data_IF_689853027233
#
_entry.id   IF_689853027233
#
_cell.length_a   1.000
_cell.length_b   1.000
_cell.length_c   1.000
_cell.angle_alpha   90.00
_cell.angle_beta   90.00
_cell.angle_gamma   90.00
#
_symmetry.space_group_name_H-M   'P 1'
#
loop_
_entity.id
_entity.type
_entity.pdbx_description
1 polymer ?
#
# COMPACT_ATOMS: atom_id res chain seq x y z
N UNK A 1 21.36 -9.31 -4.59
CA UNK A 1 21.32 -8.29 -3.95
C UNK A 1 20.70 -8.02 -2.55
N UNK A 2 20.65 -7.51 -1.15
CA UNK A 2 20.23 -7.64 -0.50
C UNK A 2 19.64 -6.03 0.31
N UNK A 3 18.43 -5.77 0.42
CA UNK A 3 17.74 -4.44 0.37
C UNK A 3 18.05 -4.23 1.65
N UNK A 4 18.78 -3.61 2.30
CA UNK A 4 19.04 -3.02 3.39
C UNK A 4 18.04 -2.02 3.62
N UNK A 5 17.40 -2.36 5.16
CA UNK A 5 16.89 -1.14 5.87
C UNK A 5 17.25 -1.07 7.34
N UNK A 6 17.23 0.41 6.79
CA UNK A 6 17.65 1.20 8.77
C UNK A 6 17.33 1.22 9.65
N UNK A 7 16.78 0.57 10.93
CA UNK A 7 15.36 0.84 11.87
C UNK A 7 15.91 1.78 12.38
N UNK A 8 16.51 2.61 12.88
CA UNK A 8 16.80 3.85 13.83
C UNK A 8 15.79 4.33 14.62
N UNK A 9 14.76 4.92 13.41
CA UNK A 9 13.71 5.29 13.77
C UNK A 9 12.44 5.41 14.38
N UNK A 10 12.47 3.63 13.68
CA UNK A 10 11.13 2.94 13.66
C UNK A 10 10.53 2.12 15.05
N UNK A 11 12.08 1.39 15.79
CA UNK A 11 11.39 1.14 16.84
C UNK A 11 10.95 2.10 18.02
N UNK A 12 11.03 3.48 17.69
CA UNK A 12 10.52 4.55 18.72
C UNK A 12 8.96 4.62 18.27
N UNK A 13 9.05 5.04 16.58
CA UNK A 13 7.21 5.21 15.99
C UNK A 13 6.65 3.77 16.53
N UNK A 14 7.22 2.54 16.68
CA UNK A 14 6.11 1.69 17.23
C UNK A 14 6.34 1.30 18.95
N UNK A 15 7.03 2.02 19.36
CA UNK A 15 6.77 2.32 20.87
C UNK A 15 5.18 3.41 21.14
N UNK A 16 6.04 3.98 20.19
CA UNK A 16 4.80 5.73 20.48
C UNK A 16 3.62 4.91 19.88
N UNK A 17 3.32 4.11 18.96
CA UNK A 17 2.08 3.89 18.60
C UNK A 17 1.59 2.72 19.51
N UNK A 18 2.61 1.82 19.99
CA UNK A 18 1.61 0.51 21.10
C UNK A 18 0.84 1.34 22.04
N UNK A 19 1.71 2.70 22.74
CA UNK A 19 1.00 3.16 23.51
C UNK A 19 -0.24 4.13 23.17
N UNK A 20 -0.79 4.28 21.93
CA UNK A 20 -2.04 4.91 21.38
C UNK A 20 -2.71 4.10 21.34
N UNK A 21 -2.29 2.65 20.99
CA UNK A 21 -3.43 1.42 20.59
C UNK A 21 -4.08 1.09 21.51
N UNK A 22 -3.58 1.12 22.90
CA UNK A 22 -4.36 1.44 23.94
C UNK A 22 -6.01 1.92 24.25
N UNK A 23 -5.99 3.20 23.40
CA UNK A 23 -6.76 4.16 23.56
C UNK A 23 -7.88 4.15 22.23
N UNK A 24 -7.52 3.45 21.21
CA UNK A 24 -7.56 3.15 19.85
C UNK A 24 -9.28 1.87 19.93
N UNK A 25 -10.06 2.17 19.78
CA UNK A 25 -11.58 1.17 19.11
C UNK A 25 -11.12 0.44 18.13
N UNK A 26 -10.78 1.15 16.98
CA UNK A 26 -11.02 0.55 15.50
C UNK A 26 -9.34 0.32 14.86
N UNK A 27 -9.12 -0.07 14.24
CA UNK A 27 -7.56 -0.29 13.23
C UNK A 27 -8.75 -0.24 12.01
N UNK A 28 -7.96 0.26 11.13
CA UNK A 28 -8.01 0.64 9.57
C UNK A 28 -6.54 0.38 9.00
N UNK A 29 -6.33 -0.84 8.52
CA UNK A 29 -5.33 -1.27 7.94
C UNK A 29 -5.36 -1.17 6.82
N UNK A 30 -4.37 -0.05 5.74
CA UNK A 30 -4.32 0.34 4.98
C UNK A 30 -3.05 -0.89 3.82
N UNK A 31 -3.32 -1.59 2.95
CA UNK A 31 -2.59 -2.13 2.31
C UNK A 31 -2.66 -1.43 0.52
N UNK A 32 -1.20 -1.83 -0.14
CA UNK A 32 -1.59 -1.56 -1.92
C UNK A 32 -2.30 -2.41 -2.66
N UNK A 33 -3.07 -1.67 -3.47
CA UNK A 33 -3.64 -3.12 -4.25
C UNK A 33 -2.75 -3.90 -5.20
N UNK A 34 -1.33 -3.03 -5.79
CA UNK A 34 -0.28 -3.73 -6.44
C UNK A 34 0.28 -5.02 -5.65
N UNK A 35 0.46 -4.73 -4.49
CA UNK A 35 1.31 -5.78 -3.96
C UNK A 35 0.69 -6.12 -2.44
N UNK A 36 -1.00 -6.98 -2.30
CA UNK A 36 -1.52 -6.51 -0.87
C UNK A 36 -0.62 -7.56 -0.08
N UNK A 37 -0.13 -8.61 -0.31
CA UNK A 37 0.27 -9.64 0.62
C UNK A 37 2.27 -8.69 1.14
N UNK A 38 2.57 -8.07 0.22
CA UNK A 38 4.28 -7.25 0.45
C UNK A 38 3.71 -6.44 1.74
N UNK A 39 2.91 -6.09 1.76
CA UNK A 39 2.27 -4.88 2.55
C UNK A 39 1.31 -4.93 3.70
N UNK A 40 1.31 -6.12 3.95
CA UNK A 40 0.85 -6.69 5.23
C UNK A 40 1.97 -6.68 6.05
N UNK A 41 1.69 -6.27 7.66
CA UNK A 41 3.17 -6.19 8.78
C UNK A 41 2.62 -7.44 9.36
N UNK A 42 3.62 -7.94 9.54
CA UNK A 42 3.59 -9.50 10.12
C UNK A 42 2.98 -9.35 12.21
N UNK A 43 3.35 -7.75 12.06
CA UNK A 43 3.02 -7.79 13.79
C UNK A 43 1.19 -6.97 14.09
N UNK A 44 0.71 -7.32 12.83
CA UNK A 44 -0.41 -6.63 12.78
C UNK A 44 -1.53 -7.21 13.55
N UNK A 45 -1.65 -8.99 13.35
CA UNK A 45 -2.42 -9.29 14.38
C UNK A 45 -2.28 -8.98 16.02
N UNK A 46 -1.07 -8.70 16.68
CA UNK A 46 -0.92 -8.47 17.78
C UNK A 46 -0.85 -6.47 18.05
N UNK A 47 -1.27 -5.91 17.40
CA UNK A 47 -1.47 -4.73 17.48
C UNK A 47 -2.65 -4.38 17.43
N UNK A 48 -3.54 -5.06 16.37
CA UNK A 48 -5.49 -5.44 16.41
C UNK A 48 -5.33 -5.63 17.48
N UNK A 49 -4.90 -6.97 18.06
CA UNK A 49 -5.82 -7.82 19.65
C UNK A 49 -6.92 -7.69 19.43
N UNK A 50 -8.27 -7.87 20.23
CA UNK A 50 -9.40 -8.16 19.67
C UNK A 50 -9.86 -6.95 19.09
N UNK A 51 -9.96 -6.03 18.81
CA UNK A 51 -10.12 -5.12 18.48
C UNK A 51 -10.88 -5.04 16.68
N UNK A 52 -12.06 -4.42 16.48
CA UNK A 52 -12.39 -4.47 15.01
C UNK A 52 -11.49 -3.94 13.99
N UNK A 53 -11.19 -4.58 12.75
CA UNK A 53 -10.31 -4.01 11.57
C UNK A 53 -11.17 -4.05 10.51
N UNK A 54 -10.69 -2.84 9.94
CA UNK A 54 -11.16 -2.62 8.55
C UNK A 54 -9.79 -2.92 7.98
N UNK A 55 -9.99 -3.85 6.72
CA UNK A 55 -8.73 -3.65 5.64
C UNK A 55 -9.40 -2.78 4.50
N UNK A 56 -8.18 -2.34 4.16
CA UNK A 56 -8.29 -0.90 3.19
C UNK A 56 -7.20 -1.33 2.41
N UNK A 57 -8.18 -1.90 1.04
CA UNK A 57 -6.96 -2.04 -0.40
C UNK A 57 -7.12 -0.96 -1.19
N UNK A 58 -5.95 0.29 -1.06
CA UNK A 58 -5.92 1.30 -2.08
C UNK A 58 -5.13 1.41 -3.15
N UNK A 59 -5.27 2.45 -3.70
CA UNK A 59 -4.54 2.12 -5.10
C UNK A 59 -5.69 1.38 -6.64
N UNK A 60 -6.64 0.54 -6.49
CA UNK A 60 -7.61 -0.09 -6.91
C UNK A 60 -7.37 0.68 -8.23
N UNK A 61 -7.06 1.81 -9.23
CA UNK A 61 -7.00 2.53 -10.12
C UNK A 61 -5.55 1.84 -10.65
N UNK A 62 -4.51 1.46 -9.88
CA UNK A 62 -3.54 0.90 -10.21
C UNK A 62 -3.70 -0.71 -10.84
N UNK A 63 -4.11 -1.19 -10.61
CA UNK A 63 -4.63 -2.77 -10.93
C UNK A 63 -5.78 -3.00 -12.01
N UNK A 64 -6.04 -4.16 -12.66
CA UNK A 64 -7.36 -4.38 -13.50
C UNK A 64 -8.52 -4.49 -12.79
N UNK A 65 -9.54 -4.47 -12.92
CA UNK A 65 -11.41 -4.39 -12.59
C UNK A 65 -11.25 -6.11 -12.20
N UNK A 66 -10.68 -7.45 -13.22
CA UNK A 66 -10.41 -8.26 -13.06
C UNK A 66 -9.66 -8.93 -11.92
N UNK A 67 -8.53 -8.57 -11.96
CA UNK A 67 -7.33 -9.20 -10.51
C UNK A 67 -7.80 -8.04 -9.58
N UNK A 68 -8.70 -6.79 -9.34
CA UNK A 68 -9.22 -6.50 -8.15
C UNK A 68 -10.37 -7.78 -7.61
N UNK A 69 -11.05 -8.31 -8.49
CA UNK A 69 -12.61 -9.11 -8.07
C UNK A 69 -11.92 -10.44 -7.45
N UNK A 70 -10.34 -11.17 -8.07
CA UNK A 70 -9.77 -11.84 -8.00
C UNK A 70 -9.04 -12.13 -6.53
N UNK A 71 -8.47 -11.01 -6.14
CA UNK A 71 -8.06 -10.25 -4.85
C UNK A 71 -9.36 -10.83 -3.90
N UNK A 72 -10.52 -9.95 -4.22
CA UNK A 72 -12.21 -9.77 -3.66
C UNK A 72 -12.05 -11.12 -2.94
N UNK A 73 -12.57 -11.64 -3.91
CA UNK A 73 -12.20 -13.39 -3.88
C UNK A 73 -11.66 -14.27 -3.01
N UNK A 74 -10.64 -13.56 -3.22
CA UNK A 74 -9.33 -14.30 -1.88
C UNK A 74 -9.53 -13.87 -0.64
N UNK A 75 -9.47 -12.69 -0.34
CA UNK A 75 -9.95 -12.21 1.22
C UNK A 75 -11.07 -12.68 1.77
N UNK A 76 -12.37 -13.01 1.00
CA UNK A 76 -13.63 -13.58 1.11
C UNK A 76 -13.20 -15.00 1.86
N UNK A 77 -12.26 -15.35 0.76
CA UNK A 77 -12.00 -16.96 1.18
C UNK A 77 -11.34 -17.09 2.44
N UNK A 78 -10.20 -16.23 2.80
CA UNK A 78 -10.09 -16.17 3.85
C UNK A 78 -10.53 -15.82 5.65
N UNK A 79 -12.08 -15.09 5.27
CA UNK A 79 -13.11 -14.53 5.78
C UNK A 79 -12.69 -13.02 6.35
N UNK A 80 -11.87 -12.66 5.13
CA UNK A 80 -11.98 -11.12 5.66
C UNK A 80 -12.40 -10.37 4.92
N UNK A 81 -13.33 -9.35 5.30
CA UNK A 81 -13.41 -8.19 4.22
C UNK A 81 -12.57 -7.23 3.51
N UNK A 82 -12.28 -6.66 2.59
CA UNK A 82 -11.71 -5.79 1.77
C UNK A 82 -12.43 -5.01 1.47
N UNK A 83 -11.66 -3.73 1.58
CA UNK A 83 -12.41 -2.88 0.67
C UNK A 83 -11.57 -1.90 0.18
N UNK A 84 -11.70 -1.98 -1.54
CA UNK A 84 -11.00 -1.51 -2.32
C UNK A 84 -11.44 -0.03 -2.48
N UNK A 85 -10.15 0.92 -2.82
CA UNK A 85 -10.48 1.75 -2.49
C UNK A 85 -9.51 2.98 -3.74
N UNK A 86 -9.39 4.12 -4.30
CA UNK A 86 -8.68 4.90 -4.27
C UNK A 86 -8.54 6.32 -4.24
N UNK A 87 -7.91 6.18 -2.70
CA UNK A 87 -7.91 7.43 -2.20
C UNK A 87 -7.88 8.75 -2.51
N UNK A 88 -7.56 8.83 -3.51
CA UNK A 88 -6.99 10.35 -4.32
C UNK A 88 -8.00 10.38 -4.96
N UNK A 89 -9.17 10.08 -5.55
CA UNK A 89 -10.08 10.27 -6.38
C UNK A 89 -11.19 10.05 -5.25
N UNK A 90 -11.35 9.16 -4.04
CA UNK A 90 -12.33 9.19 -3.53
C UNK A 90 -13.20 8.12 -3.73
N UNK A 91 -12.75 6.70 -4.50
CA UNK A 91 -13.62 5.80 -4.75
C UNK A 91 -13.71 4.87 -3.94
N UNK A 92 -14.71 4.51 -3.47
CA UNK A 92 -14.25 3.04 -1.92
C UNK A 92 -14.19 3.96 -0.61
N UNK A 93 -13.88 4.83 -0.69
CA UNK A 93 -14.22 5.55 0.85
C UNK A 93 -15.38 5.39 1.64
N UNK A 94 -16.34 5.66 1.49
CA UNK A 94 -17.63 5.98 1.77
C UNK A 94 -17.90 4.28 2.49
N UNK A 95 -17.24 3.15 1.62
CA UNK A 95 -18.09 1.62 1.96
C UNK A 95 -16.91 1.28 3.45
N UNK A 96 -15.55 2.37 3.63
CA UNK A 96 -14.99 2.16 4.86
C UNK A 96 -15.02 3.32 5.87
N UNK A 97 -15.94 4.72 5.68
CA UNK A 97 -16.05 5.09 6.38
C UNK A 97 -17.61 4.69 7.73
N UNK A 98 -18.48 4.11 6.71
CA UNK A 98 -19.94 3.10 6.96
C UNK A 98 -18.65 1.83 7.92
N UNK A 99 -18.19 1.62 7.65
CA UNK A 99 -17.50 0.26 8.06
C UNK A 99 -16.96 0.65 9.57
N UNK A 100 -16.35 1.99 9.60
CA UNK A 100 -15.71 2.38 10.68
C UNK A 100 -17.00 2.73 11.72
N UNK A 101 -18.23 3.52 11.18
CA UNK A 101 -19.24 4.08 11.87
C UNK A 101 -20.05 2.65 12.46
N UNK A 102 -19.93 1.49 11.66
CA UNK A 102 -20.83 0.19 12.58
C UNK A 102 -19.80 0.07 13.17
N UNK A 103 -18.73 -0.46 13.36
CA UNK A 103 -17.58 -0.60 14.74
C UNK A 103 -17.94 0.22 15.78
N UNK A 104 -17.93 0.97 15.35
CA UNK A 104 -18.83 2.38 16.45
C UNK A 104 -20.04 1.97 17.09
N UNK A 105 -21.00 2.01 16.34
CA UNK A 105 -22.27 2.06 16.88
C UNK A 105 -22.14 0.64 18.04
N UNK A 106 -21.52 -0.64 17.41
CA UNK A 106 -21.57 -1.89 18.87
C UNK A 106 -20.86 -1.15 19.34
N UNK A 107 -19.58 -0.26 19.57
CA UNK A 107 -18.72 -0.29 20.83
C UNK A 107 -19.57 0.59 21.64
N UNK A 108 -20.54 1.77 21.05
CA UNK A 108 -21.03 2.77 21.92
C UNK A 108 -22.63 2.06 22.87
N UNK A 109 -23.06 0.94 22.05
CA UNK A 109 -23.51 0.23 22.36
C UNK A 109 -23.55 -0.55 23.98
N UNK A 110 -22.54 -1.31 23.45
CA UNK A 110 -21.40 -1.88 24.84
C UNK A 110 -21.23 -0.98 26.15
N UNK A 111 -20.97 0.85 25.54
CA UNK A 111 -20.50 1.07 26.79
C UNK A 111 -22.18 1.89 27.32
N UNK A 112 -22.86 2.32 26.05
CA UNK A 112 -24.31 2.07 26.83
C UNK A 112 -24.55 1.30 28.21
N UNK A 113 -24.76 0.09 27.73
CA UNK A 113 -25.06 -1.00 28.30
C UNK A 113 -24.26 -1.45 29.89
N UNK A 114 -23.43 -0.39 30.20
CA UNK A 114 -22.37 -0.83 30.92
C UNK A 114 -22.36 0.86 31.97
N UNK A 115 -23.76 2.10 31.72
CA UNK A 115 -23.94 3.33 32.05
C UNK A 115 -23.07 4.55 32.04
N UNK A 116 -22.21 3.97 30.43
CA UNK A 116 -21.68 4.81 29.96
C UNK A 116 -21.88 5.76 28.80
N UNK A 117 -21.60 7.05 29.13
CA UNK A 117 -21.96 7.45 27.42
C UNK A 117 -21.25 7.86 26.49
N UNK A 118 -22.18 7.71 24.77
CA UNK A 118 -21.33 7.34 23.88
C UNK A 118 -20.39 8.54 23.87
N UNK A 119 -19.50 7.99 23.00
CA UNK A 119 -18.21 9.48 22.24
C UNK A 119 -17.89 8.87 20.87
N UNK A 120 -17.39 9.49 20.80
CA UNK A 120 -16.63 9.37 18.64
C UNK A 120 -16.11 7.91 18.95
N UNK A 121 -15.82 7.11 18.32
CA UNK A 121 -14.74 6.27 17.41
C UNK A 121 -13.61 6.60 17.58
N UNK A 122 -12.56 6.05 18.10
CA UNK A 122 -10.78 6.13 18.42
C UNK A 122 -10.66 5.25 16.85
N UNK A 123 -10.31 5.90 15.95
CA UNK A 123 -9.71 5.02 14.95
C UNK A 123 -8.06 5.22 14.36
N UNK A 124 -7.42 4.30 14.24
CA UNK A 124 -5.83 4.29 14.13
C UNK A 124 -5.70 3.96 12.51
N UNK A 125 -5.18 4.99 11.53
CA UNK A 125 -4.70 4.64 10.28
C UNK A 125 -3.63 3.52 10.23
N UNK A 126 -3.14 2.30 9.74
CA UNK A 126 -1.86 1.45 9.75
C UNK A 126 -1.66 1.27 8.71
N UNK A 127 -0.28 0.86 8.10
CA UNK A 127 0.10 0.33 7.03
C UNK A 127 1.53 1.07 6.36
N UNK A 128 1.88 0.19 5.42
CA UNK A 128 3.15 0.79 5.29
C UNK A 128 3.28 2.22 4.36
N UNK A 129 4.46 2.88 4.59
CA UNK A 129 5.05 4.25 3.74
C UNK A 129 4.41 3.94 2.48
N UNK A 130 3.75 5.14 1.75
CA UNK A 130 3.35 5.08 0.70
C UNK A 130 1.59 4.49 0.03
N UNK A 131 1.32 3.66 1.27
CA UNK A 131 0.66 3.08 0.55
C UNK A 131 -1.17 3.71 0.47
N UNK A 132 -1.27 5.17 0.96
CA UNK A 132 -1.89 5.88 0.76
C UNK A 132 -2.91 6.37 2.18
N UNK A 133 -1.99 6.10 3.23
CA UNK A 133 -2.82 6.44 4.54
C UNK A 133 -2.81 8.16 4.61
N UNK A 134 -2.00 8.93 4.15
CA UNK A 134 -2.44 10.21 4.43
C UNK A 134 -3.50 10.73 3.65
N UNK A 135 -3.65 10.22 1.93
CA UNK A 135 -4.95 10.13 1.10
C UNK A 135 -6.45 9.92 1.44
N UNK A 136 -5.91 8.87 1.91
CA UNK A 136 -7.24 8.12 2.68
C UNK A 136 -7.90 8.94 3.82
N UNK A 137 -6.52 10.01 4.73
CA UNK A 137 -7.50 10.59 5.90
C UNK A 137 -7.78 11.72 5.55
N UNK A 138 -7.23 12.67 4.49
CA UNK A 138 -7.73 13.61 3.65
C UNK A 138 -8.74 13.48 2.78
N UNK A 139 -9.39 12.54 2.70
CA UNK A 139 -10.40 12.15 1.86
C UNK A 139 -11.66 11.95 2.79
N UNK A 140 -11.58 10.96 3.75
CA UNK A 140 -12.15 10.65 4.57
C UNK A 140 -12.75 12.18 5.66
N UNK A 141 -12.13 12.92 5.68
CA UNK A 141 -12.17 14.98 6.28
C UNK A 141 -12.76 15.81 4.72
N UNK A 142 -12.93 15.29 3.94
CA UNK A 142 -13.38 16.11 3.02
C UNK A 142 -12.85 17.26 3.01
N UNK A 143 -11.11 17.09 3.28
CA UNK A 143 -10.46 18.29 3.23
C UNK A 143 -9.37 17.94 3.31
N UNK A 144 -7.91 18.90 2.60
CA UNK A 144 -6.48 18.66 2.99
C UNK A 144 -6.22 18.81 4.47
N UNK A 145 -5.79 18.26 5.46
CA UNK A 145 -5.38 18.09 6.46
C UNK A 145 -4.04 17.93 7.33
N UNK A 146 -3.70 16.55 6.27
CA UNK A 146 -2.50 15.93 6.14
C UNK A 146 -1.62 16.22 5.36
N UNK A 147 -0.23 16.15 5.51
CA UNK A 147 0.56 16.19 4.20
C UNK A 147 0.18 14.63 3.68
N UNK A 148 -0.12 14.22 2.14
CA UNK A 148 0.27 13.90 1.00
C UNK A 148 0.62 13.91 0.35
N UNK A 149 2.73 13.26 0.51
CA UNK A 149 3.26 12.83 -0.80
C UNK A 149 3.60 11.63 -0.97
N UNK A 150 3.96 11.32 -2.34
CA UNK A 150 4.69 10.15 -2.59
C UNK A 150 5.83 9.80 -2.29
N UNK A 151 6.27 10.94 -1.45
CA UNK A 151 8.12 10.30 -0.60
C UNK A 151 7.48 9.32 0.73
N UNK A 152 8.40 8.26 1.35
CA UNK A 152 8.22 7.68 2.24
C UNK A 152 8.59 8.57 3.43
N UNK A 153 8.13 8.78 4.75
CA UNK A 153 8.46 9.19 5.74
C UNK A 153 7.86 10.39 5.87
N UNK A 154 7.03 10.88 4.98
CA UNK A 154 6.36 12.20 5.06
C UNK A 154 5.46 12.39 6.80
N UNK A 155 4.42 11.36 7.28
CA UNK A 155 4.47 11.99 8.63
C UNK A 155 5.43 11.33 9.74
N UNK A 156 5.76 12.49 10.31
CA UNK A 156 6.74 12.29 11.24
C UNK A 156 6.15 12.27 12.52
N UNK A 157 4.67 12.28 13.28
CA UNK A 157 4.46 12.19 14.41
C UNK A 157 3.24 11.78 14.04
N UNK A 158 2.52 11.19 15.06
CA UNK A 158 1.21 10.61 15.68
C UNK A 158 0.33 11.85 15.82
N UNK A 159 -1.02 11.91 15.56
CA UNK A 159 -1.58 12.90 15.69
C UNK A 159 -3.01 12.46 15.38
N UNK A 160 -3.97 13.05 16.55
CA UNK A 160 -5.40 12.98 16.60
C UNK A 160 -5.78 13.90 15.56
N UNK A 161 -7.01 13.60 14.81
CA UNK A 161 -7.80 14.59 13.85
C UNK A 161 -9.41 13.48 13.85
N UNK A 162 -10.10 15.11 14.75
CA UNK A 162 -11.37 14.60 14.39
C UNK A 162 -12.06 14.67 13.05
N UNK A 163 -13.08 13.71 12.53
CA UNK A 163 -13.21 13.60 11.32
C UNK A 163 -15.00 13.89 11.39
N UNK A 164 -15.71 13.77 12.11
CA UNK A 164 -17.34 14.00 12.54
C UNK A 164 -16.84 14.00 13.90
N UNK A 165 -18.40 14.17 14.45
CA UNK A 165 -19.04 14.07 15.94
C UNK A 165 -18.93 12.36 16.64
N UNK A 166 -18.81 11.72 15.48
CA UNK A 166 -19.17 9.99 15.58
C UNK A 166 -17.33 9.58 15.15
N UNK A 167 -16.42 10.18 15.02
CA UNK A 167 -15.19 9.70 14.77
C UNK A 167 -13.42 10.76 14.63
N UNK A 168 -13.13 9.75 16.07
CA UNK A 168 -11.75 10.38 15.79
C UNK A 168 -10.46 9.65 15.12
N UNK A 169 -9.90 9.88 14.31
CA UNK A 169 -9.02 9.55 13.79
C UNK A 169 -7.01 9.94 14.02
N UNK A 170 -6.72 8.45 14.72
CA UNK A 170 -5.10 9.00 14.54
C UNK A 170 -4.35 8.55 13.49
N UNK A 171 -3.55 9.71 12.74
CA UNK A 171 -2.56 9.78 11.84
C UNK A 171 -1.32 9.09 12.14
N UNK A 172 -1.02 8.12 12.19
CA UNK A 172 0.49 7.14 12.02
C UNK A 172 1.28 7.33 11.12
N UNK A 173 2.51 7.46 11.71
CA UNK A 173 3.46 6.82 10.73
C UNK A 173 3.59 5.90 10.24
N UNK A 174 3.85 5.48 8.71
CA UNK A 174 3.99 4.09 7.82
C UNK A 174 4.69 3.81 8.59
N UNK A 175 4.78 2.01 8.96
CA UNK A 175 5.39 1.39 10.09
C UNK A 175 6.34 0.42 8.87
N UNK A 176 7.09 -0.15 9.23
CA UNK A 176 7.82 -1.44 8.61
C UNK A 176 8.49 -2.31 9.09
N UNK A 177 8.19 -3.50 9.55
CA UNK A 177 8.63 -4.41 10.26
C UNK A 177 10.37 -3.73 9.95
N UNK A 178 11.18 -4.56 11.17
CA UNK A 178 12.53 -3.79 11.39
C UNK A 178 13.34 -4.96 10.71
N UNK A 179 12.90 -6.03 10.18
CA UNK A 179 13.72 -7.15 9.13
C UNK A 179 12.48 -7.34 8.01
N UNK A 180 12.89 -6.94 6.48
CA UNK A 180 11.88 -7.90 5.46
C UNK A 180 12.79 -8.91 5.25
N UNK A 181 12.33 -9.78 5.84
CA UNK A 181 13.24 -11.35 5.75
C UNK A 181 12.52 -11.94 4.42
N UNK A 182 12.19 -11.24 3.46
CA UNK A 182 11.52 -12.15 2.36
C UNK A 182 12.31 -11.07 1.90
N UNK A 183 13.40 -11.03 0.58
CA UNK A 183 13.43 -10.33 -0.43
C UNK A 183 12.76 -10.44 -1.90
N UNK A 184 12.36 -10.68 -2.30
CA UNK A 184 11.48 -10.57 -2.83
C UNK A 184 10.55 -9.66 -2.87
N UNK A 185 9.58 -9.76 -1.40
CA UNK A 185 8.25 -8.56 -0.93
C UNK A 185 9.60 -6.91 -0.74
N UNK A 186 10.44 -7.23 -0.53
CA UNK A 186 11.58 -5.88 -0.57
C UNK A 186 11.68 -5.77 -1.97
N UNK A 187 11.86 -5.65 -2.96
CA UNK A 187 11.89 -5.65 -4.61
C UNK A 187 10.37 -5.03 -4.80
N UNK A 188 9.84 -5.68 -4.29
CA UNK A 188 8.12 -5.71 -4.80
C UNK A 188 7.90 -4.02 -3.97
N UNK A 189 8.68 -3.75 -2.60
CA UNK A 189 7.83 -2.97 -1.99
C UNK A 189 8.97 -1.59 -2.41
N UNK A 190 10.22 -2.16 -3.05
CA UNK A 190 11.17 -0.92 -3.60
C UNK A 190 10.77 -0.26 -4.91
N UNK A 191 10.06 -1.44 -5.78
CA UNK A 191 9.12 -0.86 -6.94
C UNK A 191 8.30 0.15 -6.70
N UNK A 192 7.06 -0.15 -6.08
CA UNK A 192 5.94 0.75 -5.66
C UNK A 192 6.44 1.51 -4.62
N UNK A 193 7.73 2.14 -4.14
CA UNK A 193 8.37 3.03 -3.26
C UNK A 193 7.99 3.06 -1.92
N UNK A 194 7.53 2.02 -2.12
CA UNK A 194 7.39 1.64 -0.50
C UNK A 194 8.42 2.09 0.86
N UNK A 195 9.56 1.80 0.42
CA UNK A 195 10.71 1.62 1.49
C UNK A 195 11.67 3.26 0.76
N UNK A 196 12.12 3.40 1.20
CA UNK A 196 13.58 5.15 0.95
C UNK A 196 14.31 4.14 -0.45
N UNK A 197 14.44 5.13 -1.05
CA UNK A 197 15.54 5.22 -2.54
C UNK A 197 16.41 4.65 -2.34
N UNK A 198 16.88 5.01 -0.96
CA UNK A 198 18.62 5.32 -0.29
C UNK A 198 19.04 3.66 0.29
N UNK A 199 17.90 2.84 0.19
CA UNK A 199 17.86 1.61 0.05
C UNK A 199 18.02 0.15 -0.97
N UNK A 200 18.22 1.04 -2.04
CA UNK A 200 18.57 -0.19 -2.79
C UNK A 200 18.66 0.58 -4.36
N UNK A 201 19.09 -0.30 -5.57
CA UNK A 201 20.13 0.01 -6.71
C UNK A 201 18.33 0.65 -7.52
N UNK A 202 18.34 1.42 -8.17
CA UNK A 202 17.53 1.35 -9.18
C UNK A 202 17.40 0.61 -10.61
N UNK A 203 18.87 0.57 -11.23
CA UNK A 203 18.82 -0.81 -12.29
C UNK A 203 18.84 -2.22 -11.92
N UNK A 204 18.78 -2.25 -10.76
CA UNK A 204 18.28 -3.75 -10.00
C UNK A 204 16.90 -4.01 -10.06
N UNK A 205 16.48 -2.82 -9.38
CA UNK A 205 15.30 -2.73 -9.32
C UNK A 205 14.17 -2.82 -10.45
N UNK A 206 14.64 -2.40 -11.06
CA UNK A 206 14.13 -1.90 -12.59
C UNK A 206 14.01 -3.03 -13.12
N UNK A 207 15.02 -3.55 -13.95
CA UNK A 207 15.20 -5.08 -14.34
C UNK A 207 14.02 -6.10 -13.21
N UNK A 208 14.39 -5.94 -12.13
CA UNK A 208 13.89 -7.32 -11.57
C UNK A 208 11.95 -7.00 -11.90
N UNK A 209 11.79 -5.66 -12.15
CA UNK A 209 10.64 -5.67 -12.22
C UNK A 209 10.35 -6.06 -13.33
N UNK A 210 11.13 -6.10 -14.53
CA UNK A 210 10.52 -6.44 -15.74
C UNK A 210 10.42 -8.17 -15.50
N UNK A 211 11.40 -8.80 -15.11
CA UNK A 211 11.35 -10.43 -15.05
C UNK A 211 9.95 -10.50 -14.23
N UNK A 212 9.89 -9.87 -13.15
CA UNK A 212 8.74 -10.59 -12.35
C UNK A 212 7.50 -9.91 -12.83
N UNK A 213 6.82 -9.10 -13.91
CA UNK A 213 6.04 -8.53 -14.67
C UNK A 213 5.26 -9.99 -15.97
N UNK A 214 6.96 -10.23 -16.80
CA UNK A 214 7.05 -11.39 -17.44
C UNK A 214 6.21 -12.66 -16.71
N UNK A 215 6.88 -13.25 -15.72
CA UNK A 215 6.39 -14.27 -14.46
C UNK A 215 5.33 -14.20 -14.54
N UNK A 216 4.29 -13.21 -14.19
CA UNK A 216 3.11 -12.69 -13.55
C UNK A 216 2.06 -13.20 -14.98
N UNK A 217 2.59 -12.21 -16.01
CA UNK A 217 1.75 -12.18 -16.91
C UNK A 217 1.54 -13.61 -17.22
N UNK A 218 2.48 -14.26 -17.62
CA UNK A 218 2.95 -16.16 -18.28
C UNK A 218 1.63 -16.44 -17.14
N UNK A 219 1.91 -16.13 -16.04
CA UNK A 219 0.86 -16.99 -14.71
C UNK A 219 -0.27 -16.88 -14.94
N UNK A 220 -0.95 -15.91 -15.27
CA UNK A 220 -2.37 -15.55 -15.81
C UNK A 220 -2.59 -14.03 -16.35
N UNK A 221 -2.23 -14.13 -17.91
CA UNK A 221 -2.41 -13.45 -18.75
C UNK A 221 -3.84 -12.49 -18.77
N UNK A 222 -4.85 -13.19 -17.64
CA UNK A 222 -6.16 -12.64 -17.81
C UNK A 222 -6.49 -11.73 -16.55
N UNK A 223 -5.93 -11.45 -15.57
CA UNK A 223 -5.22 -10.80 -14.68
C UNK A 223 -4.53 -9.37 -15.02
N UNK A 224 -3.39 -9.38 -16.09
CA UNK A 224 -2.91 -7.78 -15.95
C UNK A 224 -2.29 -8.27 -17.60
N UNK A 225 -1.66 -7.31 -18.42
CA UNK A 225 -1.02 -7.37 -19.66
C UNK A 225 0.04 -6.39 -19.54
N UNK A 226 1.11 -6.67 -20.14
CA UNK A 226 2.40 -5.66 -20.20
C UNK A 226 2.47 -5.47 -21.07
N UNK A 227 1.64 -4.82 -22.70
CA UNK A 227 1.74 -4.69 -23.57
C UNK A 227 1.78 -2.99 -23.09
N UNK A 228 1.67 -2.38 -22.21
CA UNK A 228 2.04 -1.03 -21.45
C UNK A 228 3.25 -0.81 -21.81
N UNK A 229 4.25 -1.65 -22.30
CA UNK A 229 5.73 -1.38 -22.15
C UNK A 229 6.23 -1.26 -23.61
N UNK A 230 5.63 -2.13 -24.82
CA UNK A 230 5.65 -1.92 -26.03
C UNK A 230 5.04 -0.37 -26.40
N UNK A 231 3.85 -0.02 -25.67
CA UNK A 231 3.36 1.18 -25.99
C UNK A 231 3.97 2.49 -25.74
N UNK A 232 4.80 1.97 -24.44
CA UNK A 232 5.84 3.04 -23.87
C UNK A 232 6.94 3.27 -24.65
N UNK A 233 7.64 1.86 -24.71
CA UNK A 233 9.45 1.95 -25.39
C UNK A 233 9.58 1.45 -26.36
N UNK A 234 8.40 0.61 -27.16
CA UNK A 234 8.35 0.31 -28.59
C UNK A 234 9.32 -0.72 -28.69
N UNK A 235 9.49 -1.41 -27.34
CA UNK A 235 10.41 -3.00 -27.13
C UNK A 235 9.21 -3.31 -26.39
N UNK A 236 9.50 -4.81 -26.98
CA UNK A 236 8.62 -6.23 -26.50
C UNK A 236 9.48 -6.39 -25.66
N UNK A 237 8.93 -6.41 -24.24
CA UNK A 237 9.15 -6.63 -23.09
C UNK A 237 9.71 -8.27 -22.60
N UNK A 238 8.84 -9.03 -23.49
CA UNK A 238 8.96 -10.68 -23.45
C UNK A 238 10.18 -11.60 -24.43
N UNK A 239 10.98 -10.41 -25.22
CA UNK A 239 11.89 -10.71 -25.71
C UNK A 239 13.21 -11.20 -25.28
N UNK A 240 13.47 -10.42 -23.87
CA UNK A 240 14.67 -11.00 -23.40
C UNK A 240 14.70 -10.57 -21.79
N UNK A 241 15.54 -10.80 -21.04
CA UNK A 241 15.27 -10.87 -19.39
C UNK A 241 15.46 -8.92 -19.15
N UNK A 242 15.49 -9.21 -17.41
CA UNK A 242 14.91 -7.33 -17.15
C UNK A 242 16.57 -6.68 -17.43
N UNK A 243 17.46 -7.12 -17.35
CA UNK A 243 18.59 -6.62 -17.35
C UNK A 243 19.16 -6.20 -18.84
N UNK A 244 18.75 -7.37 -19.63
CA UNK A 244 18.92 -6.77 -21.48
C UNK A 244 17.86 -5.58 -22.17
N UNK A 245 16.44 -5.89 -21.19
CA UNK A 245 15.51 -5.05 -21.72
C UNK A 245 16.05 -3.86 -21.42
N UNK A 246 16.50 -3.81 -20.13
CA UNK A 246 16.68 -2.05 -19.68
C UNK A 246 17.91 -1.20 -20.32
N UNK A 247 18.69 -2.20 -20.45
CA UNK A 247 19.83 -1.65 -21.56
C UNK A 247 19.56 -1.17 -22.80
N UNK A 248 18.76 -2.25 -23.62
CA UNK A 248 18.58 -1.95 -24.83
C UNK A 248 17.32 -0.91 -24.75
N UNK A 249 16.44 -0.20 -23.90
CA UNK A 249 15.64 0.68 -23.85
C UNK A 249 16.26 2.03 -23.18
N UNK A 250 17.35 2.12 -22.47
CA UNK A 250 18.73 2.83 -22.59
C UNK A 250 19.05 3.03 -23.75
N UNK A 251 19.80 2.07 -24.46
CA UNK A 251 20.55 2.57 -25.73
C UNK A 251 19.42 3.24 -26.82
N UNK A 252 18.27 2.62 -27.07
CA UNK A 252 17.29 3.22 -28.16
C UNK A 252 17.05 4.82 -27.73
N UNK A 253 16.59 5.42 -26.16
CA UNK A 253 15.73 6.55 -26.47
C UNK A 253 16.88 7.29 -24.71
N UNK A 254 17.52 6.87 -24.83
CA UNK A 254 18.24 7.51 -23.61
C UNK A 254 19.87 7.30 -23.44
N UNK A 255 20.19 7.20 -24.83
CA UNK A 255 21.47 7.46 -25.03
C UNK A 255 23.16 6.82 -24.58
N UNK A 256 22.14 5.11 -23.98
CA UNK A 256 22.84 4.32 -23.19
C UNK A 256 22.34 4.84 -21.45
N UNK A 257 22.35 5.80 -21.07
CA UNK A 257 21.94 6.11 -19.64
C UNK A 257 20.95 5.04 -18.83
N UNK A 258 21.82 4.23 -17.98
CA UNK A 258 21.00 3.21 -18.06
C UNK A 258 19.69 3.32 -16.46
N UNK A 259 20.89 4.02 -15.77
CA UNK A 259 20.40 4.85 -14.67
C UNK A 259 19.39 5.56 -14.98
N UNK A 260 18.98 6.96 -15.44
CA UNK A 260 17.84 7.37 -16.11
C UNK A 260 16.82 6.68 -16.25
N UNK A 261 16.81 5.49 -16.85
CA UNK A 261 16.28 4.77 -17.69
C UNK A 261 15.43 3.99 -16.50
N UNK A 262 16.22 3.43 -16.02
CA UNK A 262 15.84 2.38 -14.71
C UNK A 262 14.62 3.63 -13.75
N UNK A 263 15.59 4.98 -13.62
CA UNK A 263 14.12 5.54 -12.62
C UNK A 263 13.20 6.10 -13.47
N UNK A 264 13.59 6.11 -14.62
CA UNK A 264 12.23 6.46 -15.72
C UNK A 264 11.35 5.62 -15.62
N UNK A 265 11.66 4.57 -15.81
CA UNK A 265 10.53 3.27 -16.25
C UNK A 265 10.04 2.57 -14.83
N UNK A 266 10.65 2.93 -13.43
CA UNK A 266 10.00 2.82 -11.99
C UNK A 266 8.56 3.87 -11.74
N UNK A 267 9.39 4.95 -12.63
CA UNK A 267 8.15 6.29 -12.06
C UNK A 267 7.11 5.71 -13.14
N UNK A 268 7.31 5.40 -14.11
CA UNK A 268 6.29 4.92 -15.37
C UNK A 268 5.29 4.04 -15.15
N UNK A 269 5.97 2.67 -13.98
CA UNK A 269 5.21 2.01 -13.01
C UNK A 269 4.60 2.98 -11.77
N UNK A 270 5.09 3.40 -11.30
CA UNK A 270 5.01 4.31 -10.46
C UNK A 270 3.21 5.03 -10.41
N UNK A 271 3.29 5.69 -11.73
CA UNK A 271 2.02 6.61 -12.43
C UNK A 271 0.88 6.19 -12.81
N UNK A 272 1.28 4.55 -13.49
CA UNK A 272 0.00 4.18 -14.34
C UNK A 272 0.37 4.52 -15.62
N UNK A 273 1.40 4.81 -16.18
CA UNK A 273 2.18 5.51 -17.51
C UNK A 273 2.22 3.94 -18.38
N UNK A 274 2.61 2.72 -17.93
CA UNK A 274 2.58 1.61 -18.11
C UNK A 274 1.45 0.55 -18.12
N UNK A 275 0.02 1.45 -17.63
CA UNK A 275 -1.41 0.58 -17.45
C UNK A 275 -1.32 -0.07 -16.01
N UNK A 276 -2.47 -0.53 -15.75
CA UNK A 276 -2.55 -1.49 -14.71
C UNK A 276 -2.37 -2.39 -14.42
N UNK A 277 -0.98 -2.27 -13.13
CA UNK A 277 -0.06 -3.86 -13.44
C UNK A 277 -0.05 -3.82 -11.79
N UNK A 278 -0.50 -5.01 -11.37
CA UNK A 278 -0.16 -5.72 -10.21
C UNK A 278 1.49 -7.11 -10.13
N UNK A 279 1.92 -6.50 -9.43
CA UNK A 279 3.13 -7.45 -8.54
C UNK A 279 2.60 -8.87 -7.80
N UNK A 280 2.02 -8.79 -7.36
CA UNK A 280 1.31 -10.35 -6.78
C UNK A 280 -0.39 -10.20 -7.26
N UNK A 281 -0.17 -11.93 -7.39
CA UNK A 281 -1.61 -12.55 -7.47
C UNK A 281 -2.43 -13.39 -6.55
N UNK A 282 -3.32 -13.52 -6.14
CA UNK A 282 -4.16 -14.46 -5.26
C UNK A 282 -3.61 -15.57 -5.08
N UNK A 283 -3.15 -16.12 -3.99
CA UNK A 283 -2.85 -17.29 -3.75
C UNK A 283 -3.70 -18.56 -4.38
N UNK A 284 -3.31 -19.22 -4.94
CA UNK A 284 -4.06 -20.64 -5.25
C UNK A 284 -4.75 -20.82 -3.83
#
# INVERSE_FOLDING_TARGET
MKIHWYPGHIAKAERALKEQLKRVDVVLEVRDARIPLATYHPQMPSWVGGKPRVLVVNRMDMITPRSREAWETWFESQGETAYFTNAEHGQGVHDVADAVQDAGVQLNKRRFDRGMLPRPVRAVVMGFPNVGKSALINRLLGRRVVDSARKAGVTKSLRWIRISDEIELLDAPGIIPTRINNQENAIKLAICEDIGEAAYDNQVVAAAMVDLLIELEAADETLMSVSGFKSRYKLDIASSNGEDYLHEVAKDRYKGDVERTARQMLNDFRTGVLGQLNLELPPA
#
